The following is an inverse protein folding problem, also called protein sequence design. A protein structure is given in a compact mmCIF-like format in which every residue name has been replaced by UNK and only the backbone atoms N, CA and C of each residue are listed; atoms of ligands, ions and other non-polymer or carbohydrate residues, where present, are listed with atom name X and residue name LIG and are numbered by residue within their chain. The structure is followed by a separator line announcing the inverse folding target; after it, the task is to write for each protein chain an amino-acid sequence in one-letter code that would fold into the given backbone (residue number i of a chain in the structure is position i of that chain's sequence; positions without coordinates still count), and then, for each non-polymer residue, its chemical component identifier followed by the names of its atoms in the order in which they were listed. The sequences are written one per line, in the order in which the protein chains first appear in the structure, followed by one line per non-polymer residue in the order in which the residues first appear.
data_IF_294112394411
#
_entry.id   IF_294112394411
#
_cell.length_a   1.000
_cell.length_b   1.000
_cell.length_c   1.000
_cell.angle_alpha   90.00
_cell.angle_beta   90.00
_cell.angle_gamma   90.00
#
_symmetry.space_group_name_H-M   'P 1'
#
loop_
_entity.id
_entity.type
_entity.pdbx_description
1 polymer ?
#
# COMPACT_ATOMS: atom_id res chain seq x y z
N UNK A 1 0.71 25.18 -3.98
CA UNK A 1 -0.34 23.69 -3.46
C UNK A 1 -0.04 23.00 -5.09
N UNK A 2 1.47 21.90 -4.99
CA UNK A 2 1.26 20.82 -5.95
C UNK A 2 0.82 19.64 -5.22
N UNK A 3 0.19 19.16 -6.21
CA UNK A 3 0.03 17.48 -5.70
C UNK A 3 0.77 16.89 -6.69
N UNK A 4 1.17 15.46 -6.14
CA UNK A 4 2.41 14.34 -6.27
C UNK A 4 1.51 13.22 -6.81
N UNK A 5 1.60 12.39 -6.86
CA UNK A 5 1.39 10.93 -7.22
C UNK A 5 2.71 10.20 -8.14
N UNK A 6 2.56 9.11 -6.80
CA UNK A 6 3.75 8.16 -6.52
C UNK A 6 3.69 6.80 -6.81
N UNK A 7 3.49 5.93 -8.08
CA UNK A 7 3.02 4.52 -7.43
C UNK A 7 4.39 4.02 -6.90
N UNK A 8 4.22 3.44 -5.73
CA UNK A 8 5.56 2.85 -4.84
C UNK A 8 5.42 1.44 -4.63
N UNK A 9 4.26 0.85 -5.20
CA UNK A 9 4.27 -0.89 -5.48
C UNK A 9 3.73 -1.17 -6.11
N UNK A 10 4.34 -1.94 -7.28
CA UNK A 10 3.50 -2.79 -8.55
C UNK A 10 4.04 -4.03 -8.66
N UNK A 11 3.06 -5.07 -8.33
CA UNK A 11 3.48 -6.26 -8.23
C UNK A 11 2.79 -7.17 -9.45
N UNK A 12 3.02 -8.04 -10.18
CA UNK A 12 2.46 -8.48 -11.21
C UNK A 12 0.97 -9.92 -10.20
N UNK A 13 2.30 -10.43 -9.64
CA UNK A 13 1.65 -11.73 -8.89
C UNK A 13 2.21 -11.47 -7.19
N UNK A 14 1.20 -12.04 -6.10
CA UNK A 14 1.28 -12.36 -4.87
C UNK A 14 0.57 -13.21 -4.59
N UNK A 15 1.39 -14.29 -4.38
CA UNK A 15 1.30 -15.26 -3.85
C UNK A 15 0.31 -16.03 -2.90
N UNK A 16 -0.34 -17.06 -2.32
CA UNK A 16 -1.19 -17.18 -1.34
C UNK A 16 -0.03 -17.32 -0.38
N UNK A 17 -0.97 -16.63 0.62
CA UNK A 17 -0.57 -16.46 2.06
C UNK A 17 0.99 -15.49 2.23
N UNK A 18 1.39 -15.31 1.44
CA UNK A 18 2.77 -14.58 1.11
C UNK A 18 2.65 -12.85 1.08
N UNK A 19 3.85 -12.24 1.39
CA UNK A 19 4.42 -10.79 1.85
C UNK A 19 4.77 -10.32 1.04
N UNK A 20 4.62 -9.18 0.42
CA UNK A 20 5.72 -8.49 -0.39
C UNK A 20 7.04 -8.44 -0.16
N UNK A 21 7.83 -8.16 -0.68
CA UNK A 21 8.96 -6.67 -0.07
C UNK A 21 8.72 -5.63 0.68
N UNK A 22 9.51 -4.59 0.94
CA UNK A 22 8.98 -3.26 1.32
C UNK A 22 9.43 -2.20 -0.35
N UNK A 23 8.92 -1.32 -0.37
CA UNK A 23 8.89 -0.77 -1.79
C UNK A 23 8.55 0.76 -1.66
N UNK A 24 9.28 1.92 -2.26
CA UNK A 24 9.40 3.41 -2.32
C UNK A 24 10.59 3.78 -1.96
N UNK A 25 10.89 4.56 -1.66
CA UNK A 25 10.33 5.15 -0.45
C UNK A 25 9.65 6.65 -1.44
N UNK A 26 8.28 7.03 -0.37
CA UNK A 26 7.60 8.57 -0.57
C UNK A 26 8.60 9.49 0.59
N UNK A 27 9.03 10.57 0.21
CA UNK A 27 9.10 11.72 0.80
C UNK A 27 7.93 12.65 1.25
N UNK A 28 8.04 12.57 2.82
CA UNK A 28 6.83 13.27 2.80
C UNK A 28 7.13 14.67 3.76
N UNK A 29 8.18 15.26 3.76
CA UNK A 29 8.95 16.59 4.86
C UNK A 29 8.31 17.79 4.83
N UNK A 30 7.80 17.86 2.99
CA UNK A 30 6.67 19.32 3.28
C UNK A 30 5.35 18.72 2.71
N UNK A 31 4.88 17.94 2.84
CA UNK A 31 3.67 17.34 2.52
C UNK A 31 2.69 17.88 3.69
N UNK A 32 1.53 18.14 3.08
CA UNK A 32 0.53 18.85 3.79
C UNK A 32 -0.69 17.98 4.13
N UNK A 33 -1.05 16.74 2.99
CA UNK A 33 -2.13 16.27 2.73
C UNK A 33 -1.88 15.06 2.37
N UNK A 34 -1.70 13.62 2.49
CA UNK A 34 -1.47 12.10 2.46
C UNK A 34 -2.95 11.55 2.01
N UNK A 35 -2.74 10.66 1.14
CA UNK A 35 -3.89 9.68 1.02
C UNK A 35 -2.99 8.46 0.00
N UNK A 36 -3.18 7.49 0.49
CA UNK A 36 -3.03 5.88 -0.10
C UNK A 36 -4.06 5.31 -0.69
N UNK A 37 -3.99 5.18 -2.14
CA UNK A 37 -4.68 4.01 -2.78
C UNK A 37 -4.24 2.57 -2.97
N UNK A 38 -4.48 1.54 -2.24
CA UNK A 38 -4.16 0.37 -2.37
C UNK A 38 -5.16 -0.58 -3.66
N UNK A 39 -4.76 -0.95 -4.58
CA UNK A 39 -5.53 -2.32 -5.41
C UNK A 39 -4.77 -3.25 -5.57
N UNK A 40 -6.03 -4.13 -5.63
CA UNK A 40 -5.61 -5.96 -6.04
C UNK A 40 -6.44 -6.32 -6.82
N UNK A 41 -6.44 -7.13 -7.78
CA UNK A 41 -7.30 -8.06 -8.50
C UNK A 41 -7.75 -9.41 -7.90
N UNK A 42 -8.72 -9.72 -7.47
CA UNK A 42 -9.19 -11.01 -7.23
C UNK A 42 -9.50 -11.85 -8.31
N UNK A 43 -8.85 -13.27 -7.84
CA UNK A 43 -9.23 -14.16 -8.70
C UNK A 43 -10.95 -14.48 -8.06
N UNK A 44 -11.50 -15.36 -9.34
CA UNK A 44 -12.88 -15.67 -8.87
C UNK A 44 -13.06 -16.20 -7.67
N UNK A 45 -11.91 -17.51 -7.13
CA UNK A 45 -12.15 -18.16 -6.00
C UNK A 45 -11.58 -17.45 -4.40
N UNK A 46 -11.50 -16.38 -4.61
CA UNK A 46 -10.22 -16.08 -4.06
C UNK A 46 -11.64 -15.46 -2.38
N UNK A 47 -11.09 -15.79 -1.32
CA UNK A 47 -12.08 -15.35 -0.03
C UNK A 47 -11.47 -14.74 1.16
N UNK A 48 -10.14 -14.49 1.03
CA UNK A 48 -9.36 -13.50 1.91
C UNK A 48 -9.04 -12.13 1.04
N UNK A 49 -8.84 -11.16 2.13
CA UNK A 49 -8.09 -9.53 1.71
C UNK A 49 -7.07 -9.71 1.07
N UNK A 50 -6.44 -9.05 0.31
CA UNK A 50 -4.80 -7.86 0.62
C UNK A 50 -4.75 -7.04 1.49
N UNK A 51 -3.91 -7.52 2.67
CA UNK A 51 -3.81 -6.31 3.60
C UNK A 51 -2.60 -5.49 3.09
N UNK A 52 -2.68 -4.06 3.05
CA UNK A 52 -1.83 -2.97 3.16
C UNK A 52 -1.04 -2.35 4.20
N UNK A 53 0.18 -2.22 4.40
CA UNK A 53 0.96 -1.82 5.39
C UNK A 53 1.80 -0.70 5.41
N UNK A 54 1.71 0.54 5.98
CA UNK A 54 2.57 1.42 5.50
C UNK A 54 3.49 1.83 6.57
N UNK A 55 4.90 1.64 6.58
CA UNK A 55 5.71 1.62 7.58
C UNK A 55 6.38 3.27 7.59
N UNK A 56 6.64 3.86 7.97
CA UNK A 56 7.26 5.06 8.41
C UNK A 56 9.12 4.80 8.67
N UNK A 57 10.04 5.78 8.39
CA UNK A 57 11.42 5.80 8.74
C UNK A 57 11.21 7.64 8.75
N UNK A 58 12.39 7.87 9.51
CA UNK A 58 13.10 9.42 10.06
C UNK A 58 14.33 9.90 9.10
N UNK A 59 15.04 8.82 8.49
CA UNK A 59 16.26 8.71 7.65
C UNK A 59 16.07 7.75 6.77
N UNK A 60 14.70 6.96 6.07
CA UNK A 60 14.72 6.64 4.87
C UNK A 60 15.78 5.03 5.06
N UNK A 61 16.35 4.37 6.58
CA UNK A 61 17.34 3.18 6.46
C UNK A 61 16.46 2.44 7.27
N UNK A 62 16.13 3.31 8.52
CA UNK A 62 15.33 2.74 9.64
C UNK A 62 13.92 2.64 9.57
N UNK A 63 13.72 1.48 9.00
CA UNK A 63 11.93 1.55 9.26
C UNK A 63 11.33 1.20 10.55
N UNK A 64 10.23 1.35 10.69
CA UNK A 64 9.49 1.30 12.19
C UNK A 64 8.69 -0.35 12.07
N UNK A 65 8.91 -1.10 12.93
CA UNK A 65 8.34 -2.50 12.95
C UNK A 65 6.97 -2.31 13.07
N UNK A 66 6.20 -1.16 13.35
CA UNK A 66 5.21 -1.63 13.71
C UNK A 66 4.55 -0.76 12.73
N UNK A 67 3.20 -0.81 11.56
CA UNK A 67 3.08 0.00 10.82
C UNK A 67 2.42 1.15 11.40
N UNK A 68 2.93 2.45 10.28
CA UNK A 68 1.99 3.93 10.99
C UNK A 68 0.59 3.50 10.41
N UNK A 69 0.13 3.12 9.18
CA UNK A 69 -1.07 2.80 8.67
C UNK A 69 -1.05 0.89 8.29
N UNK A 70 -2.06 0.39 8.34
CA UNK A 70 -2.63 -0.03 8.36
C UNK A 70 -4.15 -0.28 7.48
N UNK A 71 -4.66 -1.04 6.22
CA UNK A 71 -6.02 -1.23 5.69
C UNK A 71 -5.67 -2.53 5.26
N UNK A 72 -7.58 -2.69 4.89
CA UNK A 72 -7.31 -4.09 4.28
C UNK A 72 -8.34 -3.30 2.31
N UNK A 73 -7.82 -4.25 1.54
CA UNK A 73 -8.44 -3.97 0.15
C UNK A 73 -9.69 -5.13 0.37
N UNK A 74 -10.85 -5.14 0.50
CA UNK A 74 -11.71 -6.19 0.46
C UNK A 74 -11.37 -7.14 -0.54
N UNK A 75 -11.77 -8.51 -0.54
CA UNK A 75 -11.92 -9.31 -1.41
C UNK A 75 -13.17 -9.60 -2.24
N UNK A 76 -13.50 -8.85 -3.37
CA UNK A 76 -14.25 -9.72 -4.73
C UNK A 76 -13.72 -10.18 -5.32
N UNK A 77 -14.03 -11.54 -5.81
CA UNK A 77 -13.86 -12.28 -6.94
C UNK A 77 -14.34 -12.30 -8.31
N UNK A 78 -13.10 -11.76 -9.15
CA UNK A 78 -12.83 -11.96 -10.62
C UNK A 78 -13.39 -10.39 -10.95
N UNK A 79 -12.66 -9.43 -10.05
CA UNK A 79 -12.52 -8.14 -10.36
C UNK A 79 -11.33 -7.47 -9.36
N UNK A 80 -11.12 -6.27 -10.04
CA UNK A 80 -10.08 -5.28 -9.02
C UNK A 80 -10.68 -4.63 -8.32
N UNK A 81 -10.51 -4.94 -7.27
CA UNK A 81 -11.00 -3.33 -6.06
C UNK A 81 -10.18 -1.91 -5.69
N UNK A 82 -10.33 -1.52 -5.08
CA UNK A 82 -9.19 -0.52 -4.72
C UNK A 82 -10.05 0.52 -3.20
N UNK A 83 -8.77 1.00 -2.79
CA UNK A 83 -8.96 1.58 -1.66
C UNK A 83 -8.36 2.49 -1.46
N UNK A 84 -9.06 3.60 -1.02
CA UNK A 84 -7.68 4.76 -0.76
C UNK A 84 -8.49 5.24 0.94
N UNK A 85 -7.21 5.35 1.14
CA UNK A 85 -7.22 6.10 3.23
C UNK A 85 -6.30 7.17 3.02
N UNK A 86 -6.93 8.32 3.39
CA UNK A 86 -6.36 9.49 4.03
C UNK A 86 -5.34 9.13 5.38
N UNK A 87 -4.33 10.06 5.39
CA UNK A 87 -3.33 9.76 6.38
C UNK A 87 -2.31 11.19 6.87
N UNK A 88 -2.21 11.00 8.18
CA UNK A 88 -1.32 12.73 8.28
C UNK A 88 -0.21 12.20 7.64
N UNK A 89 0.59 13.06 7.05
CA UNK A 89 1.43 13.08 6.41
C UNK A 89 3.03 13.76 7.67
N UNK A 90 2.82 13.44 8.47
CA UNK A 90 3.50 13.24 10.16
C UNK A 90 4.81 13.11 9.96
N UNK A 91 4.85 11.33 9.13
CA UNK A 91 6.07 10.90 9.05
C UNK A 91 7.28 11.69 8.21
N UNK A 92 8.49 11.53 8.02
CA UNK A 92 9.18 11.79 7.05
C UNK A 92 9.63 11.19 5.74
N UNK A 93 9.71 9.73 5.99
CA UNK A 93 9.61 8.99 5.02
C UNK A 93 8.39 7.83 4.72
N UNK A 94 7.80 7.42 4.03
CA UNK A 94 7.13 5.98 3.90
C UNK A 94 7.37 4.98 2.72
N UNK A 95 7.44 4.05 3.45
CA UNK A 95 7.14 2.96 2.37
C UNK A 95 5.97 1.94 2.14
N UNK A 96 5.54 0.89 1.45
CA UNK A 96 4.89 -0.20 1.49
C UNK A 96 4.29 -1.57 1.72
N UNK A 97 3.92 -2.21 1.92
CA UNK A 97 4.10 -3.66 1.75
C UNK A 97 3.00 -4.05 2.08
N UNK A 98 2.89 -5.26 1.20
CA UNK A 98 1.36 -6.07 0.86
C UNK A 98 1.96 -7.28 1.67
N UNK A 99 0.36 -8.04 2.06
CA UNK A 99 0.67 -9.20 2.74
C UNK A 99 -1.22 -10.04 1.99
N UNK A 100 -1.01 -10.22 1.49
CA UNK A 100 -1.99 -12.26 0.73
C UNK A 100 -2.38 -12.47 1.93
N UNK A 101 -3.62 -12.47 2.29
CA UNK A 101 -4.15 -13.21 3.33
C UNK A 101 -4.77 -14.26 2.73
N UNK A 102 -5.17 -14.22 2.07
CA UNK A 102 -5.72 -15.49 1.32
C UNK A 102 -4.53 -16.82 1.23
N UNK A 103 -5.31 -18.01 1.53
CA UNK A 103 -4.46 -19.10 2.00
C UNK A 103 -3.87 -19.66 0.38
N UNK A 104 -5.06 -19.58 -0.67
CA UNK A 104 -5.21 -20.60 -2.09
C UNK A 104 -5.17 -20.00 -2.83
N UNK A 105 -5.15 -18.40 -2.89
CA UNK A 105 -5.64 -17.95 -4.11
C UNK A 105 -4.62 -17.03 -4.32
N UNK A 106 -3.75 -16.74 -5.39
CA UNK A 106 -2.85 -15.20 -5.92
C UNK A 106 -3.98 -13.85 -6.05
N UNK A 107 -3.59 -12.79 -5.34
CA UNK A 107 -3.78 -11.95 -6.06
C UNK A 107 -2.73 -10.84 -6.83
N UNK A 108 -3.28 -10.60 -8.15
CA UNK A 108 -2.80 -10.20 -9.22
C UNK A 108 -2.92 -8.81 -9.30
N UNK A 109 -2.22 -8.11 -9.89
CA UNK A 109 -2.19 -6.19 -10.50
C UNK A 109 -2.04 -5.52 -8.67
N UNK A 110 -1.66 -5.83 -7.95
CA UNK A 110 -1.56 -5.61 -6.62
C UNK A 110 -0.56 -4.17 -6.78
N UNK A 111 -1.31 -3.04 -6.47
CA UNK A 111 -0.53 -1.24 -6.60
C UNK A 111 -0.92 -1.24 -5.42
N UNK A 112 0.25 -0.15 -4.99
CA UNK A 112 -0.23 0.92 -4.03
C UNK A 112 0.20 2.18 -4.55
N UNK A 113 -0.41 3.12 -4.07
CA UNK A 113 -0.30 4.81 -4.88
C UNK A 113 -0.43 5.59 -3.94
N UNK A 114 0.67 6.83 -4.03
CA UNK A 114 0.67 7.53 -2.75
C UNK A 114 0.50 8.74 -4.05
N UNK A 115 -0.75 9.82 -3.07
CA UNK A 115 -1.01 11.27 -3.14
C UNK A 115 -0.53 11.98 -2.42
N UNK A 116 0.25 13.31 -2.16
CA UNK A 116 0.42 13.64 -1.48
C UNK A 116 0.43 15.29 -1.88
N UNK A 117 0.28 16.53 -0.68
CA UNK A 117 -0.22 17.76 -1.61
C UNK A 117 1.36 18.63 -0.88
N UNK A 118 2.01 19.22 -1.59
CA UNK A 118 2.90 20.37 -1.19
C UNK A 118 2.43 22.14 -0.80
N UNK A 119 2.75 22.63 -0.11
CA UNK A 119 2.59 24.19 -0.59
C UNK A 119 2.61 25.08 -1.93
#
# INVERSE_FOLDING_TARGET
MQTNTNVILEIEHLNPNSTSDLYGPVELSNSIKCAITAQAYFRANASENVRTLILSSWDDTNYDTEPYAQFDIPVQGNQTVRTTYAVLPDPKYIKAQVVNLDPNETADYVKVVVTYTEP
#
